data_IF_684323809958
#
_entry.id   IF_684323809958
#
_cell.length_a   1.000
_cell.length_b   1.000
_cell.length_c   1.000
_cell.angle_alpha   90.00
_cell.angle_beta   90.00
_cell.angle_gamma   90.00
#
_symmetry.space_group_name_H-M   'P 1'
#
loop_
_entity.id
_entity.type
_entity.pdbx_description
1 polymer ?
#
# COMPACT_ATOMS: atom_id res chain seq x y z
N UNK A 1 19.06 -2.49 18.68
CA UNK A 1 17.58 -2.94 18.31
C UNK A 1 17.42 -2.78 17.40
N UNK A 2 17.70 -3.63 16.25
CA UNK A 2 17.23 -3.45 14.64
C UNK A 2 15.77 -4.17 14.57
N UNK A 3 15.12 -2.41 14.73
CA UNK A 3 13.83 -2.06 14.47
C UNK A 3 13.61 -2.52 12.56
N UNK A 4 13.64 -3.72 12.23
CA UNK A 4 12.90 -3.63 11.00
C UNK A 4 11.67 -3.18 10.88
N UNK A 5 11.36 -1.86 10.63
CA UNK A 5 9.78 -1.50 10.07
C UNK A 5 8.70 -2.40 9.63
N UNK A 6 8.40 -2.73 10.50
CA UNK A 6 7.10 -3.83 10.14
C UNK A 6 6.41 -3.48 8.99
N UNK A 7 6.77 -3.77 8.16
CA UNK A 7 5.72 -3.46 6.84
C UNK A 7 3.97 -4.38 7.19
N UNK A 8 3.32 -3.53 5.94
CA UNK A 8 2.13 -4.42 6.18
C UNK A 8 2.26 -5.29 5.52
N UNK A 9 1.69 -6.37 5.78
CA UNK A 9 1.36 -8.02 5.32
C UNK A 9 -0.16 -8.39 4.72
N UNK A 10 -0.02 -8.13 3.55
CA UNK A 10 -1.02 -8.26 2.70
C UNK A 10 -1.59 -9.90 2.10
N UNK A 11 -2.52 -11.09 3.04
CA UNK A 11 -2.39 -12.41 2.11
C UNK A 11 -3.21 -12.37 1.26
N UNK A 12 -2.68 -12.66 -0.33
CA UNK A 12 -3.73 -12.74 -1.53
C UNK A 12 -3.48 -14.19 -1.66
N UNK A 13 -4.62 -15.03 -2.49
CA UNK A 13 -4.77 -15.94 -3.58
C UNK A 13 -3.50 -15.93 -3.85
N UNK A 14 -2.88 -17.72 -4.08
CA UNK A 14 -1.89 -17.45 -4.89
C UNK A 14 -1.83 -17.45 -6.49
N UNK A 15 -3.07 -18.02 -7.13
CA UNK A 15 -3.70 -17.54 -8.66
C UNK A 15 -3.21 -15.66 -8.55
N UNK A 16 -3.79 -14.81 -7.94
CA UNK A 16 -4.02 -13.51 -7.85
C UNK A 16 -2.45 -12.84 -7.39
N UNK A 17 -1.30 -13.63 -6.70
CA UNK A 17 -0.37 -12.68 -6.11
C UNK A 17 0.53 -11.77 -7.05
N UNK A 18 0.77 -12.63 -8.20
CA UNK A 18 1.94 -11.98 -9.31
C UNK A 18 0.82 -10.61 -9.80
N UNK A 19 -0.65 -10.74 -9.91
CA UNK A 19 -1.03 -9.69 -10.52
C UNK A 19 -1.34 -8.74 -9.17
N UNK A 20 -1.24 -8.55 -8.38
CA UNK A 20 -1.52 -7.94 -6.85
C UNK A 20 -0.56 -7.70 -6.57
N UNK A 21 0.74 -8.31 -6.79
CA UNK A 21 1.68 -7.43 -6.76
C UNK A 21 2.41 -6.59 -7.49
N UNK A 22 2.16 -6.78 -8.94
CA UNK A 22 2.32 -5.43 -9.73
C UNK A 22 1.45 -4.46 -9.80
N UNK A 23 0.31 -4.76 -9.08
CA UNK A 23 -0.73 -3.70 -9.11
C UNK A 23 -0.60 -2.88 -8.22
N UNK A 24 0.19 -3.08 -6.91
CA UNK A 24 0.73 -2.58 -5.82
C UNK A 24 1.71 -1.93 -6.16
N UNK A 25 2.97 -2.42 -7.15
CA UNK A 25 4.05 -1.66 -7.34
C UNK A 25 3.77 -0.84 -8.40
N UNK A 26 2.93 -0.70 -8.99
CA UNK A 26 2.31 0.17 -10.29
C UNK A 26 1.47 1.40 -9.36
N UNK A 27 0.66 1.01 -8.67
CA UNK A 27 -0.21 2.21 -7.92
C UNK A 27 0.75 2.87 -6.69
N UNK A 28 1.52 2.20 -6.14
CA UNK A 28 2.73 3.11 -5.49
C UNK A 28 3.75 3.80 -5.55
N UNK A 29 4.16 3.35 -7.15
CA UNK A 29 4.95 4.14 -7.98
C UNK A 29 4.32 5.46 -8.77
N UNK A 30 2.91 5.37 -8.92
CA UNK A 30 2.34 6.60 -9.34
C UNK A 30 2.08 7.13 -8.09
N UNK A 31 1.35 6.85 -7.41
CA UNK A 31 1.36 7.81 -5.88
C UNK A 31 2.75 8.69 -5.61
N UNK A 32 3.96 7.90 -5.11
CA UNK A 32 5.26 8.67 -4.87
C UNK A 32 5.57 9.68 -5.95
N UNK A 33 5.61 8.70 -7.52
CA UNK A 33 5.89 10.00 -8.41
C UNK A 33 5.32 11.37 -8.75
N UNK A 34 3.93 11.87 -7.64
CA UNK A 34 3.29 12.97 -7.89
C UNK A 34 3.61 13.44 -6.62
N UNK A 35 3.77 12.16 -5.02
CA UNK A 35 3.60 13.03 -3.76
C UNK A 35 4.90 12.56 -3.27
N UNK A 36 6.22 12.23 -3.66
CA UNK A 36 7.32 12.07 -2.79
C UNK A 36 7.84 11.93 -2.05
N UNK A 37 6.85 13.02 -1.26
CA UNK A 37 6.86 12.69 0.78
C UNK A 37 6.05 12.02 1.10
N UNK A 38 4.79 11.47 0.35
CA UNK A 38 4.17 10.26 0.67
C UNK A 38 4.71 8.77 1.38
N UNK A 39 4.31 9.04 2.81
CA UNK A 39 4.15 7.80 3.65
C UNK A 39 3.56 6.63 3.80
N UNK A 40 1.69 6.97 3.93
CA UNK A 40 1.16 6.22 3.90
C UNK A 40 0.13 6.71 2.86
N UNK A 41 -1.17 5.75 2.82
CA UNK A 41 -2.38 5.91 1.94
C UNK A 41 -3.52 5.84 3.29
N UNK A 42 -4.31 6.58 3.00
CA UNK A 42 -5.42 6.09 4.11
C UNK A 42 -6.52 6.10 3.32
N UNK A 43 -7.42 5.09 3.20
CA UNK A 43 -8.56 4.99 2.26
C UNK A 43 -9.70 4.95 3.40
N UNK A 44 -10.88 6.06 3.41
CA UNK A 44 -11.71 6.11 4.69
C UNK A 44 -13.05 5.08 4.08
N UNK A 45 -13.70 5.59 4.77
CA UNK A 45 -15.01 4.43 4.76
C UNK A 45 -16.02 5.36 3.51
N UNK A 46 -15.81 6.66 2.99
CA UNK A 46 -16.57 7.48 2.17
C UNK A 46 -15.96 7.30 0.52
N UNK A 47 -14.97 6.04 0.80
CA UNK A 47 -14.21 5.90 -0.18
C UNK A 47 -12.95 7.17 -0.91
N UNK A 48 -12.81 7.82 0.00
CA UNK A 48 -11.57 9.20 0.01
C UNK A 48 -10.28 9.07 0.34
N UNK A 49 -9.52 8.90 -0.74
CA UNK A 49 -7.98 8.96 -0.37
C UNK A 49 -7.67 10.21 0.31
N UNK A 50 -6.47 9.59 1.45
CA UNK A 50 -5.74 10.42 2.08
C UNK A 50 -4.06 10.17 1.98
N UNK A 51 -3.14 11.03 1.71
CA UNK A 51 -2.14 10.78 1.86
C UNK A 51 -1.29 11.15 3.18
N UNK A 52 -0.44 10.56 3.91
CA UNK A 52 0.17 11.33 5.38
C UNK A 52 1.38 11.19 4.88
N UNK A 53 2.29 12.17 5.36
CA UNK A 53 3.68 11.94 5.55
C UNK A 53 4.19 11.15 7.02
N UNK A 54 5.37 11.30 6.95
CA UNK A 54 5.77 10.39 7.98
C UNK A 54 5.63 10.83 9.93
N UNK A 55 5.29 11.78 9.54
CA UNK A 55 4.85 12.32 10.95
C UNK A 55 3.21 11.64 11.29
N UNK A 56 2.53 11.27 10.53
CA UNK A 56 1.60 10.83 10.28
C UNK A 56 -0.12 11.94 9.68
N UNK A 57 0.95 13.49 9.23
CA UNK A 57 0.00 14.80 8.78
C UNK A 57 -0.48 14.49 7.61
N UNK A 58 -1.63 14.61 7.09
CA UNK A 58 -2.49 15.21 5.43
C UNK A 58 -1.46 16.04 4.87
N UNK A 59 -1.08 15.32 3.87
CA UNK A 59 -0.53 16.12 2.63
C UNK A 59 -2.01 16.51 1.63
N UNK A 60 -1.54 17.81 1.17
CA UNK A 60 -2.40 18.24 0.01
C UNK A 60 -2.23 17.12 -1.49
N UNK A 61 -3.54 16.53 -1.09
CA UNK A 61 -3.75 15.41 -2.82
C UNK A 61 -3.93 16.27 -3.70
N UNK A 62 -4.09 17.61 -3.82
CA UNK A 62 -4.59 18.50 -5.48
C UNK A 62 -3.80 18.03 -6.67
N UNK A 63 -2.10 17.44 -6.17
CA UNK A 63 -1.81 16.67 -6.98
C UNK A 63 -2.41 15.72 -8.19
N UNK A 64 -2.88 14.63 -7.20
CA UNK A 64 -3.10 13.59 -7.57
C UNK A 64 -4.32 13.27 -8.17
N UNK A 65 -4.21 12.88 -9.02
CA UNK A 65 -5.33 12.13 -10.63
C UNK A 65 -6.25 11.51 -10.11
N UNK A 66 -7.81 12.69 -10.08
CA UNK A 66 -8.90 11.40 -9.49
C UNK A 66 -9.13 10.09 -10.03
N UNK A 67 -8.62 10.00 -10.83
CA UNK A 67 -8.47 8.21 -11.12
C UNK A 67 -7.94 7.34 -10.51
N UNK A 68 -6.05 7.71 -10.12
CA UNK A 68 -5.45 7.53 -9.70
C UNK A 68 -5.97 7.26 -8.08
N UNK A 69 -6.76 8.22 -7.35
CA UNK A 69 -6.96 7.70 -6.25
C UNK A 69 -8.35 6.95 -6.37
N UNK A 70 -8.87 7.02 -7.51
CA UNK A 70 -10.24 5.78 -7.50
C UNK A 70 -9.63 4.61 -7.55
N UNK A 71 -8.48 4.30 -8.39
CA UNK A 71 -7.43 3.28 -8.11
C UNK A 71 -7.03 2.73 -7.47
N UNK A 72 -6.10 3.39 -6.03
CA UNK A 72 -6.07 3.19 -5.25
C UNK A 72 -7.08 2.76 -4.00
N UNK A 73 -7.81 3.46 -3.97
CA UNK A 73 -9.26 3.33 -3.02
C UNK A 73 -9.76 1.76 -3.16
N UNK A 74 -9.76 1.30 -4.74
CA UNK A 74 -10.85 -0.03 -4.92
C UNK A 74 -9.29 -1.03 -4.92
N UNK A 75 -8.19 -0.66 -4.87
CA UNK A 75 -7.27 -1.84 -4.61
C UNK A 75 -7.02 -1.77 -2.99
N UNK A 76 -7.03 -0.92 -2.61
CA UNK A 76 -6.40 -1.21 -1.22
C UNK A 76 -7.60 -1.05 0.09
N UNK A 77 -8.60 -0.83 -0.52
CA UNK A 77 -10.31 -0.92 0.16
C UNK A 77 -9.56 0.45 1.76
N UNK A 78 -10.78 -0.09 2.67
CA UNK A 78 -10.22 0.98 3.86
C UNK A 78 -9.32 0.53 4.86
N UNK A 79 -8.35 1.48 4.63
CA UNK A 79 -7.29 1.08 6.15
C UNK A 79 -6.06 2.25 5.76
N UNK A 80 -5.29 1.45 6.35
CA UNK A 80 -3.75 2.60 6.39
C UNK A 80 -3.09 1.91 5.68
N UNK A 81 -2.24 2.50 4.68
CA UNK A 81 -1.43 1.34 4.25
C UNK A 81 -0.18 2.08 3.87
N UNK A 82 0.99 1.61 4.27
CA UNK A 82 2.46 2.34 4.46
C UNK A 82 2.98 2.10 2.91
N UNK A 83 3.39 3.47 2.63
CA UNK A 83 4.34 3.22 1.22
C UNK A 83 5.56 2.56 1.38
N UNK A 84 6.16 1.98 0.34
CA UNK A 84 7.98 2.07 0.74
C UNK A 84 9.07 3.29 0.52
N UNK A 85 9.77 3.68 0.84
CA UNK A 85 10.44 4.36 0.67
C UNK A 85 12.09 4.05 2.20
N UNK A 86 12.75 5.31 1.69
CA UNK A 86 14.24 4.98 2.48
C UNK A 86 14.11 4.87 4.22
N UNK A 87 14.20 3.49 4.48
CA UNK A 87 13.75 3.42 5.90
C UNK A 87 12.29 2.15 6.07
N UNK A 88 11.74 2.38 4.65
CA UNK A 88 10.15 1.72 5.08
C UNK A 88 10.31 0.71 3.94
N UNK A 89 9.97 -0.53 4.11
CA UNK A 89 9.56 -1.69 3.43
C UNK A 89 8.14 -1.31 2.86
N UNK A 90 7.15 -0.87 3.53
CA UNK A 90 5.99 -0.36 2.73
C UNK A 90 4.97 -1.99 3.30
N UNK A 91 4.21 -2.24 2.11
CA UNK A 91 3.60 -3.15 1.71
C UNK A 91 3.94 -4.65 1.25
N UNK A 92 3.85 -5.36 1.88
CA UNK A 92 4.52 -6.70 1.30
C UNK A 92 3.29 -7.74 0.93
N UNK A 93 3.30 -8.59 0.09
CA UNK A 93 2.05 -9.48 -0.31
C UNK A 93 2.68 -10.84 -0.32
N UNK A 94 1.34 -11.94 0.09
CA UNK A 94 2.19 -12.69 0.76
C UNK A 94 1.06 -14.30 0.07
N UNK A 95 1.63 -15.07 -0.28
CA UNK A 95 0.42 -16.46 -0.21
C UNK A 95 0.13 -16.91 0.71
N UNK A 96 -1.19 -17.31 1.15
CA UNK A 96 -1.30 -17.65 2.10
C UNK A 96 -0.72 -19.29 2.31
N UNK A 97 -0.18 -19.52 3.88
CA UNK A 97 0.42 -20.72 3.96
C UNK A 97 -0.31 -21.93 4.17
N UNK A 98 0.36 -22.24 2.46
CA UNK A 98 -0.38 -24.19 3.29
C UNK A 98 0.78 -24.93 3.68
N UNK A 99 0.19 -25.45 5.13
CA UNK A 99 0.74 -26.52 5.46
C UNK A 99 0.69 -27.95 4.59
N UNK A 100 1.73 -27.91 4.42
CA UNK A 100 1.93 -29.59 3.60
C UNK A 100 2.16 -30.66 4.75
N UNK A 101 0.99 -31.34 4.66
CA UNK A 101 0.35 -32.14 5.84
C UNK A 101 1.86 -33.59 4.78
N UNK A 102 2.93 -33.79 5.30
CA UNK A 102 3.58 -34.32 5.01
C UNK A 102 3.24 -35.57 5.16
N UNK A 103 3.34 -36.20 3.89
CA UNK A 103 3.01 -38.03 3.36
C UNK A 103 3.97 -38.35 3.03
#
# INVERSE_FOLDING_TARGET
>A
MDGRAQGFVWVVSAPDLAVARAELQRLTAAVIARIPQAAAVLVTAQGGVQLLDDAGDSLDVAALPSTLAEEVATFFGLGVYPLPGPGRAGCRMERPYRVSSGR
#
